data_IF_807455495071
#
_entry.id   IF_807455495071
#
_cell.length_a   1.000
_cell.length_b   1.000
_cell.length_c   1.000
_cell.angle_alpha   90.00
_cell.angle_beta   90.00
_cell.angle_gamma   90.00
#
_symmetry.space_group_name_H-M   'P 1'
#
loop_
_entity.id
_entity.type
_entity.pdbx_description
1 polymer ?
#
# COMPACT_ATOMS: atom_id res chain seq x y z
N UNK A 1 -21.23 -0.01 31.89
CA UNK A 1 -21.20 0.18 30.38
C UNK A 1 -20.41 1.25 30.28
N UNK A 2 -19.41 1.86 29.68
CA UNK A 2 -18.53 2.88 29.38
C UNK A 2 -18.83 4.34 29.63
N UNK A 3 -20.18 4.72 29.62
CA UNK A 3 -21.06 5.86 29.92
C UNK A 3 -21.47 5.73 31.59
N UNK A 4 -21.49 5.01 32.35
CA UNK A 4 -21.95 4.50 33.48
C UNK A 4 -20.52 4.94 33.68
N UNK A 5 -19.49 3.95 34.16
CA UNK A 5 -18.36 4.17 34.30
C UNK A 5 -17.85 6.52 34.18
N UNK A 6 -17.76 6.81 33.51
CA UNK A 6 -18.06 8.19 33.12
C UNK A 6 -18.84 9.32 33.54
N UNK A 7 -19.61 8.55 34.04
CA UNK A 7 -20.83 9.57 34.63
C UNK A 7 -21.42 10.75 33.55
N UNK A 8 -21.91 9.82 32.36
CA UNK A 8 -22.10 10.40 31.38
C UNK A 8 -23.78 9.26 30.62
N UNK A 9 -24.32 10.57 29.96
CA UNK A 9 -25.96 9.69 29.03
C UNK A 9 -24.62 8.82 27.85
N UNK A 10 -25.55 7.90 27.59
CA UNK A 10 -25.29 6.69 26.86
C UNK A 10 -24.78 7.29 25.44
N UNK A 11 -25.61 8.10 25.11
CA UNK A 11 -25.45 8.82 23.79
C UNK A 11 -24.23 9.76 24.23
N UNK A 12 -23.82 10.17 24.44
CA UNK A 12 -22.55 11.21 25.06
C UNK A 12 -21.13 10.18 25.32
N UNK A 13 -21.37 9.04 25.98
CA UNK A 13 -20.77 7.90 25.90
C UNK A 13 -20.40 7.32 24.94
N UNK A 14 -21.38 7.22 23.72
CA UNK A 14 -21.02 6.93 22.48
C UNK A 14 -20.60 7.76 21.54
N UNK A 15 -20.70 8.95 21.59
CA UNK A 15 -20.16 9.95 20.92
C UNK A 15 -18.40 10.04 21.16
N UNK A 16 -18.15 9.81 22.76
CA UNK A 16 -17.01 10.24 23.21
C UNK A 16 -16.19 8.83 22.38
N UNK A 17 -16.44 7.88 22.55
CA UNK A 17 -15.98 6.81 21.53
C UNK A 17 -16.13 6.89 20.39
N UNK A 18 -16.72 7.27 19.58
CA UNK A 18 -16.24 7.42 18.13
C UNK A 18 -15.44 8.77 17.85
N UNK A 19 -15.64 9.63 18.34
CA UNK A 19 -14.84 10.93 18.94
C UNK A 19 -12.96 10.43 18.66
N UNK A 20 -12.67 9.36 19.75
CA UNK A 20 -11.19 8.83 20.21
C UNK A 20 -11.13 8.20 19.17
N UNK A 21 -11.78 7.23 18.71
CA UNK A 21 -11.43 6.33 17.17
C UNK A 21 -11.12 7.19 15.99
N UNK A 22 -12.03 8.56 15.87
CA UNK A 22 -11.66 9.14 14.61
C UNK A 22 -10.34 10.17 14.70
N UNK A 23 -10.03 10.46 16.16
CA UNK A 23 -8.62 11.16 16.58
C UNK A 23 -7.58 10.00 16.43
N UNK A 24 -7.66 8.67 16.36
CA UNK A 24 -6.79 7.62 16.38
C UNK A 24 -6.28 7.34 15.17
N UNK A 25 -7.47 7.45 13.92
CA UNK A 25 -7.01 7.28 12.67
C UNK A 25 -6.67 8.16 11.96
N UNK A 26 -7.19 9.69 12.33
CA UNK A 26 -6.36 11.11 11.94
C UNK A 26 -5.02 11.09 12.47
N UNK A 27 -4.91 10.31 13.55
CA UNK A 27 -3.36 10.62 13.98
C UNK A 27 -2.08 8.99 13.31
N UNK A 28 -2.57 8.10 13.35
CA UNK A 28 -2.19 7.34 11.89
C UNK A 28 -1.83 7.30 10.68
N UNK A 29 -3.11 8.08 10.19
CA UNK A 29 -2.86 9.01 9.35
C UNK A 29 -1.90 9.81 8.82
N UNK A 30 -1.69 10.94 10.08
CA UNK A 30 -0.82 11.98 9.93
C UNK A 30 0.72 11.55 9.88
N UNK A 31 0.70 10.68 10.83
CA UNK A 31 2.15 9.79 11.19
C UNK A 31 2.86 8.97 9.52
N UNK A 32 1.84 7.82 8.76
CA UNK A 32 1.87 7.83 7.79
C UNK A 32 2.46 8.60 6.94
N UNK A 33 1.59 9.78 6.75
CA UNK A 33 1.74 10.61 5.56
C UNK A 33 2.98 11.69 5.74
N UNK A 34 3.58 11.53 7.00
CA UNK A 34 4.73 12.12 7.49
C UNK A 34 5.89 11.13 6.98
N UNK A 35 5.72 10.34 7.20
CA UNK A 35 6.92 9.11 6.91
C UNK A 35 7.36 8.63 4.96
N UNK A 36 6.42 9.57 4.57
CA UNK A 36 5.99 8.99 2.78
C UNK A 36 6.67 10.82 2.42
N UNK A 37 6.29 11.52 3.20
CA UNK A 37 6.86 12.80 3.04
C UNK A 37 5.14 13.66 2.16
N UNK A 38 3.87 12.74 2.36
CA UNK A 38 2.90 13.10 1.34
C UNK A 38 2.27 14.61 2.33
N UNK A 39 1.98 15.43 1.49
CA UNK A 39 1.02 16.56 1.93
C UNK A 39 -0.91 16.55 1.54
N UNK A 40 -1.33 15.78 2.36
CA UNK A 40 -2.61 15.31 1.84
C UNK A 40 -3.74 16.40 2.02
N UNK A 41 -3.04 17.58 2.57
CA UNK A 41 -4.37 18.61 2.33
C UNK A 41 -4.26 19.43 0.94
N UNK A 42 -3.97 18.73 0.39
CA UNK A 42 -3.80 19.76 -0.61
C UNK A 42 -4.54 18.31 -2.07
N UNK A 43 -4.99 17.15 -1.25
CA UNK A 43 -6.11 15.95 -1.97
C UNK A 43 -7.52 16.23 -1.24
N UNK A 44 -8.00 14.88 -1.85
CA UNK A 44 -9.44 14.80 -1.94
C UNK A 44 -9.47 13.43 -1.27
N UNK A 45 -10.25 12.97 -0.22
CA UNK A 45 -10.38 11.47 0.49
C UNK A 45 -11.78 11.19 -0.18
N UNK A 46 -11.47 10.37 -0.83
CA UNK A 46 -12.07 8.95 -1.11
C UNK A 46 -12.60 7.88 0.37
N UNK A 47 -14.02 8.51 0.60
CA UNK A 47 -14.43 7.41 1.86
C UNK A 47 -15.71 5.55 1.44
N UNK A 48 -14.73 4.56 1.51
CA UNK A 48 -15.78 3.62 1.06
C UNK A 48 -15.74 2.65 2.31
N UNK A 49 -16.26 1.89 2.08
CA UNK A 49 -16.59 0.67 2.78
C UNK A 49 -17.35 0.70 4.09
N UNK A 50 -17.41 -0.20 4.85
CA UNK A 50 -18.86 -0.51 5.95
C UNK A 50 -19.07 0.48 6.81
N UNK A 51 -17.96 0.63 7.32
CA UNK A 51 -17.55 1.95 8.19
C UNK A 51 -17.06 3.27 7.87
N UNK A 52 -16.05 2.82 7.26
CA UNK A 52 -15.32 4.14 6.16
C UNK A 52 -16.17 5.62 6.14
N UNK A 53 -17.29 5.52 5.86
CA UNK A 53 -18.01 6.81 5.49
C UNK A 53 -18.52 7.58 6.73
N UNK A 54 -18.79 6.74 7.46
CA UNK A 54 -19.81 6.96 8.95
C UNK A 54 -18.23 8.09 9.80
N UNK A 55 -17.37 7.42 9.55
CA UNK A 55 -15.68 8.60 10.10
C UNK A 55 -15.40 9.50 9.13
N UNK A 56 -15.35 9.63 7.83
CA UNK A 56 -14.79 10.17 6.96
C UNK A 56 -14.63 11.82 7.02
N UNK A 57 -15.90 11.87 7.10
CA UNK A 57 -15.92 13.77 7.59
C UNK A 57 -15.86 13.87 8.73
N UNK A 58 -15.53 13.50 10.06
CA UNK A 58 -14.56 13.78 11.04
C UNK A 58 -12.95 13.85 11.24
N UNK A 59 -12.57 12.87 10.38
CA UNK A 59 -11.51 12.20 9.74
C UNK A 59 -10.90 13.51 8.98
N UNK A 60 -11.57 13.74 7.71
CA UNK A 60 -11.37 14.63 7.02
C UNK A 60 -10.91 16.20 7.88
N UNK A 61 -12.03 16.16 8.56
CA UNK A 61 -12.02 17.99 9.37
C UNK A 61 -10.86 17.97 10.29
N UNK A 62 -10.55 16.68 10.88
CA UNK A 62 -8.89 16.65 11.95
C UNK A 62 -7.80 16.75 11.25
N UNK A 63 -8.04 16.36 9.61
CA UNK A 63 -6.81 16.29 9.02
C UNK A 63 -6.58 17.16 8.00
N UNK A 64 -7.32 18.44 8.34
CA UNK A 64 -8.35 19.72 7.09
C UNK A 64 -8.23 19.36 5.48
N UNK A 65 -8.48 18.50 5.51
CA UNK A 65 -8.47 18.07 4.14
C UNK A 65 -10.29 18.72 3.37
N UNK A 66 -9.92 19.60 2.71
CA UNK A 66 -10.70 19.79 1.70
C UNK A 66 -11.82 19.40 1.47
N UNK A 67 -11.89 18.36 0.55
CA UNK A 67 -12.81 17.73 -0.29
C UNK A 67 -12.66 15.62 0.34
N UNK A 68 -14.44 15.28 0.30
CA UNK A 68 -14.09 13.78 1.06
C UNK A 68 -15.59 13.69 -0.41
N UNK A 69 -15.01 12.51 -1.11
CA UNK A 69 -16.01 11.94 -1.93
C UNK A 69 -16.27 10.87 -2.05
N UNK A 70 -17.77 10.55 -1.29
CA UNK A 70 -18.48 9.19 -1.65
C UNK A 70 -18.65 8.21 -2.70
N UNK A 71 -18.09 7.39 -3.41
CA UNK A 71 -18.65 7.17 -4.24
C UNK A 71 -19.64 6.35 -4.35
N UNK A 72 -20.36 5.94 -5.55
CA UNK A 72 -22.06 5.58 -5.88
C UNK A 72 -21.57 3.78 -5.04
N UNK A 73 -22.15 3.34 -4.49
CA UNK A 73 -21.93 2.35 -3.94
C UNK A 73 -20.98 1.80 -3.03
N UNK A 74 -20.48 3.05 -2.05
CA UNK A 74 -19.56 3.49 -1.04
C UNK A 74 -19.36 2.10 -0.25
N UNK A 75 -21.00 1.50 0.40
CA UNK A 75 -20.73 0.55 1.84
C UNK A 75 -19.79 -1.02 1.16
N UNK A 76 -20.04 -1.08 -0.37
CA UNK A 76 -19.70 -2.22 -0.83
C UNK A 76 -19.02 -1.88 -2.07
N UNK A 77 -18.09 -0.75 -2.40
CA UNK A 77 -16.96 -0.34 -3.04
C UNK A 77 -15.91 -1.68 -2.96
N UNK A 78 -15.15 -2.06 -1.73
CA UNK A 78 -14.61 -3.21 -1.86
C UNK A 78 -14.94 -4.85 -2.08
N UNK A 79 -16.13 -5.41 -1.99
CA UNK A 79 -16.80 -5.92 -2.88
C UNK A 79 -16.45 -5.75 -4.41
N UNK A 80 -17.37 -4.47 -4.95
CA UNK A 80 -16.84 -4.43 -6.37
C UNK A 80 -14.96 -4.24 -7.06
N UNK A 81 -14.56 -3.85 -5.83
CA UNK A 81 -13.19 -4.19 -6.59
C UNK A 81 -12.59 -5.55 -6.40
N UNK A 82 -12.80 -6.30 -5.76
CA UNK A 82 -12.60 -7.65 -5.92
C UNK A 82 -13.26 -8.38 -7.24
N UNK A 83 -14.43 -8.03 -7.06
CA UNK A 83 -15.10 -8.62 -8.54
C UNK A 83 -14.51 -7.92 -10.05
N UNK A 84 -13.73 -6.83 -9.68
CA UNK A 84 -12.85 -6.18 -11.06
C UNK A 84 -11.58 -6.33 -11.15
N UNK A 85 -10.95 -6.46 -10.07
CA UNK A 85 -9.65 -6.74 -10.15
C UNK A 85 -8.90 -7.88 -10.32
N UNK A 86 -8.14 -8.48 -11.56
CA UNK A 86 -7.48 -9.36 -11.85
C UNK A 86 -6.83 -10.29 -10.97
N UNK A 87 -6.95 -11.72 -11.04
CA UNK A 87 -6.16 -12.63 -10.00
C UNK A 87 -4.49 -12.22 -10.14
N UNK A 88 -3.98 -12.18 -8.51
CA UNK A 88 -2.49 -11.75 -8.82
C UNK A 88 -1.80 -12.23 -7.86
N UNK A 89 -0.72 -12.70 -7.98
CA UNK A 89 -0.04 -13.26 -6.83
C UNK A 89 1.75 -12.57 -6.96
N UNK A 90 1.47 -11.78 -5.26
CA UNK A 90 2.95 -11.45 -5.26
C UNK A 90 4.20 -12.09 -4.89
N UNK A 91 4.97 -12.93 -4.95
CA UNK A 91 5.82 -14.02 -4.43
C UNK A 91 7.26 -13.16 -4.23
N UNK A 92 7.76 -13.21 -2.70
CA UNK A 92 9.09 -12.38 -2.39
C UNK A 92 10.01 -12.97 -1.91
N UNK A 93 11.44 -13.23 -2.30
CA UNK A 93 12.39 -13.78 -1.57
C UNK A 93 13.44 -12.43 -0.81
N UNK A 94 14.00 -12.83 0.33
CA UNK A 94 14.82 -11.63 0.63
C UNK A 94 16.09 -12.18 0.20
N UNK A 95 17.25 -11.44 0.06
CA UNK A 95 18.33 -11.86 -0.66
C UNK A 95 18.93 -9.94 -0.20
N UNK A 96 20.01 -10.46 0.05
CA UNK A 96 21.03 -9.29 0.31
C UNK A 96 22.38 -9.69 -0.09
N UNK A 97 22.71 -8.00 -1.03
CA UNK A 97 23.74 -7.77 -2.06
C UNK A 97 24.16 -6.33 -2.26
N UNK A 98 25.47 -6.67 -1.94
CA UNK A 98 25.74 -4.82 -2.65
C UNK A 98 25.91 -5.22 -4.13
N UNK A 99 25.35 -4.15 -4.86
CA UNK A 99 25.07 -3.45 -6.07
C UNK A 99 26.41 -3.61 -7.01
N UNK A 100 27.96 -3.74 -6.57
CA UNK A 100 28.92 -4.10 -7.09
C UNK A 100 28.90 -5.75 -7.08
N UNK A 101 28.88 -6.37 -6.64
CA UNK A 101 28.83 -7.60 -6.34
C UNK A 101 27.36 -8.24 -6.84
N UNK A 102 26.58 -7.94 -7.28
CA UNK A 102 25.51 -8.38 -8.03
C UNK A 102 25.77 -8.72 -9.48
N UNK A 103 25.54 -10.35 -10.20
CA UNK A 103 25.79 -10.23 -11.81
C UNK A 103 24.14 -10.54 -12.10
N UNK A 104 24.45 -10.57 -13.51
CA UNK A 104 22.87 -11.15 -14.57
C UNK A 104 22.38 -11.98 -13.52
N UNK A 105 23.54 -13.03 -13.56
CA UNK A 105 23.42 -14.92 -13.27
C UNK A 105 23.07 -14.98 -11.49
N UNK A 106 23.32 -14.27 -10.95
CA UNK A 106 22.89 -14.27 -9.61
C UNK A 106 21.23 -13.62 -9.38
N UNK A 107 20.76 -12.88 -10.18
CA UNK A 107 19.76 -11.79 -9.96
C UNK A 107 18.96 -12.40 -10.71
N UNK A 108 18.77 -13.54 -12.33
CA UNK A 108 18.26 -14.16 -12.64
C UNK A 108 17.84 -15.55 -11.55
N UNK A 109 18.80 -16.49 -11.05
CA UNK A 109 19.16 -17.06 -9.90
C UNK A 109 17.53 -16.45 -8.53
N UNK A 110 17.90 -15.59 -8.58
CA UNK A 110 16.72 -14.69 -7.51
C UNK A 110 15.42 -14.91 -7.69
N UNK A 111 15.31 -14.39 -9.10
CA UNK A 111 14.01 -14.07 -9.56
C UNK A 111 13.43 -16.09 -9.85
N UNK A 112 13.92 -16.54 -10.61
CA UNK A 112 13.40 -17.98 -10.93
C UNK A 112 12.68 -18.47 -10.06
N UNK A 113 13.02 -18.73 -8.97
CA UNK A 113 12.36 -19.71 -8.27
C UNK A 113 10.73 -18.63 -7.75
N UNK A 114 10.85 -17.10 -7.66
CA UNK A 114 9.57 -16.64 -7.07
C UNK A 114 8.51 -16.51 -8.19
N UNK A 115 9.11 -16.72 -9.22
CA UNK A 115 8.65 -16.31 -10.70
C UNK A 115 7.86 -17.90 -10.95
N UNK A 116 8.26 -18.75 -10.56
CA UNK A 116 8.08 -19.89 -10.95
C UNK A 116 6.95 -20.35 -9.64
N UNK A 117 7.24 -19.96 -8.83
CA UNK A 117 5.91 -20.20 -7.63
C UNK A 117 4.58 -19.28 -7.75
N UNK A 118 4.67 -18.32 -8.21
CA UNK A 118 3.57 -16.67 -8.85
C UNK A 118 3.06 -17.96 -9.90
N UNK A 119 3.75 -18.39 -11.15
CA UNK A 119 3.26 -19.13 -12.30
C UNK A 119 2.24 -20.13 -11.77
N UNK A 120 3.02 -21.11 -11.04
CA UNK A 120 2.18 -22.29 -10.08
C UNK A 120 0.92 -21.89 -10.14
N UNK A 121 0.92 -20.93 -8.64
CA UNK A 121 0.04 -20.39 -8.15
C UNK A 121 -1.74 -19.63 -8.75
N UNK A 122 -1.00 -18.88 -10.09
CA UNK A 122 -1.93 -18.28 -10.83
C UNK A 122 -2.40 -19.73 -12.03
N UNK A 123 -1.79 -20.74 -12.34
CA UNK A 123 -2.15 -21.60 -13.06
C UNK A 123 -3.06 -22.49 -12.38
N UNK A 124 -2.79 -22.65 -11.06
CA UNK A 124 -3.64 -23.33 -10.07
C UNK A 124 -5.08 -23.00 -9.94
N UNK A 125 -5.12 -21.15 -9.95
CA UNK A 125 -6.17 -20.58 -9.92
C UNK A 125 -6.74 -20.44 -11.02
N UNK A 126 -6.37 -21.54 -12.05
CA UNK A 126 -7.51 -21.41 -13.24
C UNK A 126 -6.93 -19.91 -14.35
N UNK A 127 -5.51 -19.64 -14.41
CA UNK A 127 -4.98 -18.38 -15.08
C UNK A 127 -4.78 -19.12 -16.35
N UNK A 128 -4.76 -18.76 -17.58
CA UNK A 128 -4.15 -19.73 -18.59
C UNK A 128 -3.12 -18.80 -18.47
N UNK A 129 -1.47 -19.39 -19.12
CA UNK A 129 -0.55 -18.67 -18.78
C UNK A 129 0.06 -17.78 -19.97
N UNK A 130 -0.95 -17.65 -21.14
CA UNK A 130 -1.00 -16.86 -21.83
C UNK A 130 -1.73 -15.80 -21.81
N UNK A 131 -2.10 -15.75 -20.56
CA UNK A 131 -2.91 -14.29 -20.14
C UNK A 131 -2.00 -13.66 -18.50
N UNK A 132 -0.73 -14.69 -18.45
CA UNK A 132 0.06 -14.19 -17.25
C UNK A 132 1.05 -13.35 -17.62
N UNK A 133 0.58 -12.16 -17.08
CA UNK A 133 2.26 -11.11 -17.25
C UNK A 133 2.64 -10.58 -16.14
N UNK A 134 4.16 -10.81 -15.50
CA UNK A 134 5.00 -10.27 -14.70
C UNK A 134 5.68 -9.52 -14.75
N UNK A 135 5.66 -8.59 -13.88
CA UNK A 135 6.70 -7.54 -12.92
C UNK A 135 7.70 -7.59 -12.21
N UNK A 136 8.80 -7.82 -12.48
CA UNK A 136 10.29 -7.81 -11.66
C UNK A 136 9.99 -6.57 -10.78
N UNK A 137 10.45 -6.71 -9.46
CA UNK A 137 10.83 -5.15 -8.74
C UNK A 137 11.80 -5.89 -7.51
N UNK A 138 12.97 -4.62 -7.29
CA UNK A 138 14.30 -4.96 -5.90
C UNK A 138 13.47 -3.84 -5.06
N UNK A 139 13.73 -4.13 -3.94
CA UNK A 139 13.66 -3.37 -3.10
C UNK A 139 15.24 -3.20 -2.91
N UNK A 140 15.66 -1.92 -3.05
CA UNK A 140 16.67 -1.23 -2.58
C UNK A 140 16.93 -0.33 -1.78
N UNK A 141 18.01 -0.18 -1.14
CA UNK A 141 18.82 0.81 -0.53
C UNK A 141 19.98 1.43 -0.36
N UNK A 142 20.53 3.08 0.34
CA UNK A 142 21.62 3.05 0.45
C UNK A 142 21.86 2.54 1.36
N UNK A 143 23.53 2.23 1.52
CA UNK A 143 24.25 1.76 2.56
C UNK A 143 23.62 2.65 3.55
N UNK A 144 23.31 1.82 4.96
CA UNK A 144 23.66 2.69 6.29
C UNK A 144 22.05 3.37 6.48
N UNK A 145 20.99 2.98 5.47
CA UNK A 145 19.47 3.14 5.71
C UNK A 145 18.55 2.70 6.09
N UNK A 146 17.47 2.70 6.61
CA UNK A 146 16.93 1.49 7.49
C UNK A 146 15.21 0.99 6.56
N UNK A 147 14.99 1.97 5.72
CA UNK A 147 14.23 1.48 4.65
C UNK A 147 14.31 1.68 3.29
N UNK A 148 13.66 0.76 2.51
CA UNK A 148 14.56 0.40 1.27
C UNK A 148 13.06 0.72 0.31
N UNK A 149 13.76 0.87 -0.94
CA UNK A 149 12.48 1.86 -1.97
C UNK A 149 12.43 0.74 -3.28
N UNK A 150 11.12 0.25 -3.09
CA UNK A 150 10.96 -0.54 -4.69
C UNK A 150 11.19 0.21 -5.84
N UNK A 151 11.99 -0.83 -6.70
CA UNK A 151 12.51 0.32 -7.87
C UNK A 151 11.86 -1.22 -8.87
N UNK A 152 10.85 -0.62 -9.93
CA UNK A 152 10.53 -1.69 -10.73
C UNK A 152 12.00 -2.30 -11.95
N UNK A 153 11.42 -2.93 -12.41
CA UNK A 153 12.38 -3.25 -13.64
C UNK A 153 11.22 -3.15 -14.95
N UNK A 154 12.25 -2.39 -15.80
CA UNK A 154 11.19 -3.33 -17.38
C UNK A 154 11.77 -4.48 -17.80
N UNK A 155 10.82 -5.16 -18.81
CA UNK A 155 11.38 -6.11 -19.22
C UNK A 155 12.64 -6.46 -20.31
N UNK A 156 13.17 -5.14 -20.70
CA UNK A 156 14.24 -5.12 -21.47
C UNK A 156 15.47 -4.47 -20.48
N UNK A 157 15.07 -4.52 -19.15
CA UNK A 157 16.32 -4.40 -18.67
C UNK A 157 17.76 -4.81 -18.61
N UNK A 158 18.88 -4.07 -18.61
CA UNK A 158 19.99 -4.21 -18.15
C UNK A 158 20.85 -3.95 -16.62
N UNK A 159 21.11 -4.91 -16.60
CA UNK A 159 22.07 -4.96 -15.21
C UNK A 159 22.63 -3.34 -14.83
N UNK A 160 23.43 -2.99 -16.28
CA UNK A 160 23.85 -1.78 -15.74
C UNK A 160 23.36 0.09 -15.47
N UNK A 161 21.89 -0.61 -15.78
CA UNK A 161 20.84 0.54 -15.19
C UNK A 161 20.42 0.38 -14.51
N UNK A 162 20.74 -0.34 -13.45
CA UNK A 162 19.79 -0.25 -12.32
C UNK A 162 20.64 1.16 -11.27
N UNK A 163 21.42 1.23 -11.00
CA UNK A 163 22.06 2.33 -10.41
C UNK A 163 20.97 3.62 -10.67
N UNK A 164 21.08 3.60 -11.82
CA UNK A 164 20.32 4.88 -12.51
C UNK A 164 18.80 4.70 -12.22
N UNK A 165 18.17 3.37 -12.42
CA UNK A 165 16.91 3.64 -11.60
C UNK A 165 16.25 3.78 -10.92
N UNK A 166 17.77 3.48 -9.46
CA UNK A 166 17.05 3.25 -8.39
C UNK A 166 17.22 4.76 -8.09
N UNK A 167 18.43 5.28 -8.54
CA UNK A 167 18.42 7.01 -8.68
C UNK A 167 16.81 8.03 -8.76
N UNK A 168 16.64 7.39 -9.77
CA UNK A 168 15.16 7.87 -10.55
C UNK A 168 14.27 7.73 -9.35
N UNK A 169 13.80 6.86 -8.80
CA UNK A 169 12.92 5.85 -8.34
C UNK A 169 13.02 6.61 -6.69
N UNK A 170 14.13 6.78 -5.93
CA UNK A 170 14.37 7.32 -4.73
C UNK A 170 14.15 8.61 -4.95
N UNK A 171 14.37 9.42 -6.38
CA UNK A 171 14.47 11.06 -6.21
C UNK A 171 12.55 11.14 -6.17
N UNK A 172 11.64 10.30 -6.15
CA UNK A 172 10.29 10.69 -6.60
C UNK A 172 9.48 9.96 -4.87
N UNK A 173 10.21 9.67 -4.01
CA UNK A 173 9.89 9.08 -2.62
C UNK A 173 10.02 10.53 -1.83
#
# INVERSE_FOLDING_TARGET
>A
TVASTLGVDATRGAWGIHEVINEDVARAFRVHASEIGFDYRRCAMIAFGGSGPAHAIRVARKLRIPKVIFPVGAGVMSAIGLLTTPISYATLRSGRSLLDALDAAGLEAGFAPVERQALELLVEAGVSENEITMERRLEMRFYGQGHEVEVALPEDFDLADLPELFRQTYAQV
#
